data_IF_547447313593
#
_entry.id   IF_547447313593
#
_cell.length_a   1.000
_cell.length_b   1.000
_cell.length_c   1.000
_cell.angle_alpha   90.00
_cell.angle_beta   90.00
_cell.angle_gamma   90.00
#
_symmetry.space_group_name_H-M   'P 1'
#
loop_
_entity.id
_entity.type
_entity.pdbx_description
1 polymer ?
#
# COMPACT_ATOMS: atom_id res chain seq x y z
N UNK A 1 -4.93 66.39 -82.41
CA UNK A 1 -5.92 67.05 -81.23
C UNK A 1 -5.67 65.49 -80.60
N UNK A 2 -4.77 65.09 -79.49
CA UNK A 2 -5.21 63.97 -78.68
C UNK A 2 -5.16 64.33 -77.29
N UNK A 3 -6.79 63.60 -76.96
CA UNK A 3 -7.19 64.51 -75.46
C UNK A 3 -6.46 63.15 -74.77
N UNK A 4 -5.27 63.44 -74.01
CA UNK A 4 -4.90 63.09 -72.99
C UNK A 4 -6.43 63.03 -71.22
N UNK A 5 -6.69 62.05 -71.27
CA UNK A 5 -7.73 62.14 -70.11
C UNK A 5 -6.89 61.43 -68.90
N UNK A 6 -6.62 63.17 -67.80
CA UNK A 6 -6.12 62.60 -66.40
C UNK A 6 -6.85 62.00 -65.66
N UNK A 7 -6.60 60.40 -65.36
CA UNK A 7 -6.87 59.73 -64.66
C UNK A 7 -6.97 59.90 -63.42
N UNK A 8 -7.73 60.25 -61.68
CA UNK A 8 -7.59 60.73 -60.87
C UNK A 8 -6.66 59.77 -60.09
N UNK A 9 -5.49 60.65 -59.28
CA UNK A 9 -4.72 59.37 -58.22
C UNK A 9 -5.23 58.38 -56.97
N UNK A 10 -6.57 58.88 -57.37
CA UNK A 10 -7.73 58.10 -56.08
C UNK A 10 -7.50 56.36 -56.34
N UNK A 11 -7.33 55.70 -57.51
CA UNK A 11 -7.97 54.40 -57.65
C UNK A 11 -6.64 53.55 -57.16
N UNK A 12 -5.38 54.32 -57.30
CA UNK A 12 -4.02 53.78 -56.88
C UNK A 12 -3.99 53.73 -55.15
N UNK A 13 -4.46 54.78 -54.42
CA UNK A 13 -4.51 54.80 -53.10
C UNK A 13 -5.55 53.51 -52.41
N UNK A 14 -6.77 53.27 -53.14
CA UNK A 14 -7.88 52.53 -52.78
C UNK A 14 -7.50 50.82 -53.32
N UNK A 15 -6.40 50.88 -54.14
CA UNK A 15 -5.93 49.42 -54.75
C UNK A 15 -5.06 49.03 -53.69
N UNK A 16 -4.34 50.23 -53.18
CA UNK A 16 -3.18 50.05 -51.71
C UNK A 16 -3.84 49.49 -50.95
N UNK A 17 -5.15 50.23 -50.28
CA UNK A 17 -5.93 49.81 -48.79
C UNK A 17 -6.06 48.11 -49.11
N UNK A 18 -6.95 47.99 -50.21
CA UNK A 18 -7.72 46.85 -50.66
C UNK A 18 -6.75 45.89 -50.02
N UNK A 19 -5.25 45.88 -50.94
CA UNK A 19 -4.45 44.70 -51.19
C UNK A 19 -3.68 44.44 -49.61
N UNK A 20 -3.39 45.53 -49.11
CA UNK A 20 -2.90 45.56 -47.30
C UNK A 20 -4.06 44.91 -46.86
N UNK A 21 -5.02 45.15 -46.83
CA UNK A 21 -5.99 44.21 -46.09
C UNK A 21 -6.55 42.83 -46.61
N UNK A 22 -6.82 42.68 -48.00
CA UNK A 22 -6.37 41.07 -48.31
C UNK A 22 -5.04 40.73 -47.63
N UNK A 23 -3.92 41.09 -47.45
CA UNK A 23 -2.83 40.68 -47.41
C UNK A 23 -2.87 40.29 -45.60
N UNK A 24 -3.77 41.16 -44.88
CA UNK A 24 -3.99 41.10 -43.71
C UNK A 24 -4.51 40.09 -42.92
N UNK A 25 -5.97 39.71 -43.96
CA UNK A 25 -6.65 38.66 -43.79
C UNK A 25 -6.27 37.14 -44.14
N UNK A 26 -4.99 37.39 -45.41
CA UNK A 26 -4.92 36.18 -45.89
C UNK A 26 -3.74 35.30 -44.92
N UNK A 27 -3.12 36.62 -44.52
CA UNK A 27 -1.68 36.67 -43.38
C UNK A 27 -2.76 35.85 -42.05
N UNK A 28 -3.55 36.62 -41.53
CA UNK A 28 -4.72 35.96 -40.19
C UNK A 28 -4.77 34.88 -40.23
N UNK A 29 -5.17 34.17 -41.87
CA UNK A 29 -5.91 32.65 -41.97
C UNK A 29 -5.00 31.91 -42.42
N UNK A 30 -3.12 32.39 -42.85
CA UNK A 30 -2.44 30.93 -42.90
C UNK A 30 -1.88 31.14 -41.16
N UNK A 31 -1.57 32.09 -40.79
CA UNK A 31 -1.47 32.11 -38.93
C UNK A 31 -2.76 31.08 -38.06
N UNK A 32 -3.25 31.20 -38.54
CA UNK A 32 -4.73 30.20 -37.91
C UNK A 32 -5.11 28.99 -38.31
N UNK A 33 -4.30 28.72 -39.78
CA UNK A 33 -4.20 27.45 -40.23
C UNK A 33 -2.83 26.81 -39.43
N UNK A 34 -1.37 27.52 -39.40
CA UNK A 34 -0.15 27.28 -39.02
C UNK A 34 -1.00 27.23 -37.15
N UNK A 35 -1.32 27.30 -36.68
CA UNK A 35 -1.59 27.53 -35.27
C UNK A 35 -2.74 26.63 -35.05
N UNK A 36 -3.50 26.10 -35.77
CA UNK A 36 -4.17 24.72 -35.81
C UNK A 36 -3.50 23.38 -35.94
N UNK A 37 -2.94 23.46 -37.00
CA UNK A 37 -1.84 22.45 -37.50
C UNK A 37 -1.03 21.91 -36.43
N UNK A 38 -0.84 22.85 -36.08
CA UNK A 38 0.78 22.53 -34.40
C UNK A 38 -0.13 22.39 -33.40
N UNK A 39 -1.11 23.16 -32.84
CA UNK A 39 -1.91 22.83 -32.17
C UNK A 39 -2.37 21.08 -32.03
N UNK A 40 -2.49 20.59 -32.98
CA UNK A 40 -3.28 19.02 -33.53
C UNK A 40 -1.62 18.05 -33.83
N UNK A 41 -1.00 18.67 -34.18
CA UNK A 41 0.36 17.90 -33.64
C UNK A 41 0.71 17.61 -32.53
N UNK A 42 0.88 18.79 -31.63
CA UNK A 42 1.42 18.56 -30.79
C UNK A 42 0.36 17.87 -29.21
N UNK A 43 -0.82 17.94 -29.34
CA UNK A 43 -2.14 17.17 -28.83
C UNK A 43 -2.06 15.92 -29.20
N UNK A 44 -1.22 15.26 -30.05
CA UNK A 44 -1.71 13.96 -30.66
C UNK A 44 -0.15 13.30 -30.28
N UNK A 45 0.72 14.05 -30.22
CA UNK A 45 2.09 13.48 -29.78
C UNK A 45 1.61 13.41 -27.97
N UNK A 46 1.00 14.21 -27.38
CA UNK A 46 0.71 14.14 -25.88
C UNK A 46 -0.04 12.94 -25.41
N UNK A 47 -1.03 13.27 -26.24
CA UNK A 47 -2.17 12.18 -26.32
C UNK A 47 -1.43 10.21 -26.70
N UNK A 48 -0.25 10.46 -27.12
CA UNK A 48 0.71 8.78 -27.68
C UNK A 48 1.34 8.66 -26.71
N UNK A 49 1.88 9.59 -26.31
CA UNK A 49 3.17 9.60 -25.14
C UNK A 49 2.31 8.95 -24.03
N UNK A 50 1.20 9.46 -23.49
CA UNK A 50 0.28 9.42 -21.96
C UNK A 50 0.12 7.68 -22.56
N UNK A 51 -0.97 6.92 -23.46
CA UNK A 51 -1.45 5.84 -24.25
C UNK A 51 0.14 5.06 -23.66
N UNK A 52 1.09 5.37 -24.41
CA UNK A 52 2.75 4.50 -24.22
C UNK A 52 2.76 4.25 -22.98
N UNK A 53 3.04 5.47 -22.25
CA UNK A 53 2.94 5.69 -20.59
C UNK A 53 1.78 4.83 -20.20
N UNK A 54 0.82 4.60 -20.06
CA UNK A 54 0.01 3.60 -19.55
C UNK A 54 -0.04 2.36 -20.26
N UNK A 55 0.61 1.98 -21.36
CA UNK A 55 0.72 0.55 -21.61
C UNK A 55 2.36 0.13 -21.14
N UNK A 56 3.03 1.10 -21.08
CA UNK A 56 4.19 0.45 -20.10
C UNK A 56 4.13 0.01 -19.24
N UNK A 57 2.96 0.82 -17.88
CA UNK A 57 2.91 0.53 -16.60
C UNK A 57 2.14 -0.99 -16.60
N UNK A 58 1.20 -0.76 -17.42
CA UNK A 58 -0.19 -1.83 -17.38
C UNK A 58 0.82 -3.22 -17.80
N UNK A 59 1.60 -3.30 -18.79
CA UNK A 59 2.71 -4.33 -18.93
C UNK A 59 3.15 -4.99 -18.08
N UNK A 60 3.82 -3.66 -17.23
CA UNK A 60 4.54 -3.57 -16.33
C UNK A 60 4.41 -5.23 -14.85
N UNK A 61 2.76 -5.26 -14.56
CA UNK A 61 2.04 -5.62 -14.20
C UNK A 61 1.81 -6.65 -14.50
N UNK A 62 1.85 -7.12 -15.13
CA UNK A 62 1.54 -8.78 -15.72
C UNK A 62 3.15 -9.43 -16.29
N UNK A 63 4.18 -8.71 -15.57
CA UNK A 63 5.50 -9.80 -15.87
C UNK A 63 6.24 -9.84 -14.74
N UNK A 64 6.35 -10.86 -14.53
CA UNK A 64 7.28 -11.74 -13.34
C UNK A 64 8.28 -11.50 -13.27
N UNK A 65 9.31 -11.02 -14.43
CA UNK A 65 10.75 -10.53 -14.64
C UNK A 65 11.19 -9.27 -14.62
N UNK A 66 10.57 -8.54 -14.10
CA UNK A 66 11.01 -7.00 -13.85
C UNK A 66 12.19 -6.90 -12.66
N UNK A 67 13.22 -6.75 -12.74
CA UNK A 67 14.33 -6.79 -11.27
C UNK A 67 13.74 -5.42 -10.85
N UNK A 68 13.56 -5.78 -9.68
CA UNK A 68 12.94 -4.68 -8.84
C UNK A 68 14.14 -3.83 -8.04
N UNK A 69 13.91 -2.82 -8.13
CA UNK A 69 14.76 -1.87 -7.61
C UNK A 69 15.97 -1.80 -8.70
N UNK A 70 15.52 -1.49 -10.05
CA UNK A 70 16.33 -1.20 -11.17
C UNK A 70 15.53 0.03 -12.16
N UNK A 71 16.40 0.61 -12.69
CA UNK A 71 15.36 1.92 -13.76
C UNK A 71 15.40 1.45 -15.51
N UNK A 72 14.63 0.38 -16.03
CA UNK A 72 14.82 0.07 -17.28
C UNK A 72 14.53 1.53 -18.34
N UNK A 73 15.80 2.16 -18.81
CA UNK A 73 16.13 2.72 -20.33
C UNK A 73 15.93 2.40 -21.51
N UNK A 74 15.04 2.86 -22.64
CA UNK A 74 14.71 2.19 -23.41
C UNK A 74 14.77 3.63 -24.67
N UNK A 75 16.25 4.16 -25.36
CA UNK A 75 15.47 4.67 -26.35
C UNK A 75 15.77 4.48 -27.58
N UNK A 76 14.88 5.33 -28.33
CA UNK A 76 14.72 5.28 -29.72
C UNK A 76 14.84 6.20 -30.57
N UNK A 77 15.08 6.55 -32.27
CA UNK A 77 14.86 7.25 -33.06
C UNK A 77 14.45 8.66 -32.81
N UNK A 78 13.07 8.22 -32.35
CA UNK A 78 11.87 9.26 -31.70
C UNK A 78 11.54 9.44 -30.39
N UNK A 79 12.26 9.42 -29.28
CA UNK A 79 12.64 9.20 -28.07
C UNK A 79 12.50 8.45 -26.71
N UNK A 80 12.61 8.66 -25.74
CA UNK A 80 12.83 7.34 -24.74
C UNK A 80 12.01 7.04 -23.82
N UNK A 81 11.93 5.71 -23.40
CA UNK A 81 10.63 5.39 -21.86
C UNK A 81 12.08 5.00 -20.82
N UNK A 82 11.16 5.38 -20.23
CA UNK A 82 11.85 4.96 -18.83
C UNK A 82 11.06 4.45 -17.76
N UNK A 83 11.22 3.13 -17.39
CA UNK A 83 10.45 2.55 -16.30
C UNK A 83 11.25 2.17 -14.97
N UNK A 84 11.11 2.46 -13.92
CA UNK A 84 11.66 2.40 -12.62
C UNK A 84 10.48 1.88 -11.85
N UNK A 85 10.89 0.28 -11.15
CA UNK A 85 9.70 -0.46 -10.25
C UNK A 85 10.77 -0.62 -8.89
N UNK A 86 10.22 0.20 -7.74
CA UNK A 86 11.11 -0.08 -7.15
C UNK A 86 10.11 -0.27 -5.27
N UNK A 87 10.32 -0.59 -4.28
CA UNK A 87 9.81 -0.33 -2.66
C UNK A 87 9.20 0.61 -2.70
N UNK A 88 8.02 0.69 -1.88
CA UNK A 88 7.90 1.97 -1.28
C UNK A 88 7.03 1.72 -0.22
N UNK A 89 7.60 1.01 1.00
CA UNK A 89 7.11 0.98 2.16
C UNK A 89 6.58 -0.81 2.09
N UNK A 90 5.19 -0.94 2.62
CA UNK A 90 4.51 -2.00 2.10
C UNK A 90 4.06 -2.26 0.40
N UNK A 91 4.40 -1.13 0.18
CA UNK A 91 3.52 -1.20 -1.28
C UNK A 91 4.68 -1.17 -2.51
N UNK A 92 4.42 -1.39 -3.78
CA UNK A 92 5.27 -1.70 -4.87
C UNK A 92 5.32 -0.07 -5.72
N UNK A 93 6.10 1.17 -6.11
CA UNK A 93 5.69 2.19 -6.50
C UNK A 93 6.76 2.21 -8.36
N UNK A 94 5.69 2.11 -8.97
CA UNK A 94 5.91 2.00 -10.42
C UNK A 94 5.97 3.64 -11.02
N UNK A 95 6.62 4.11 -11.80
CA UNK A 95 7.53 5.23 -12.21
C UNK A 95 7.37 4.93 -13.87
N UNK A 96 6.61 5.06 -14.86
CA UNK A 96 6.51 5.21 -16.37
C UNK A 96 6.74 6.83 -16.68
N UNK A 97 7.84 6.89 -17.34
CA UNK A 97 8.17 8.46 -18.20
C UNK A 97 8.25 7.84 -19.60
N UNK A 98 7.57 8.58 -20.79
CA UNK A 98 7.79 8.83 -21.89
C UNK A 98 8.29 10.33 -22.00
N UNK A 99 9.37 10.29 -22.91
CA UNK A 99 9.67 11.77 -23.55
C UNK A 99 9.59 11.36 -25.40
N UNK A 100 8.95 12.35 -25.65
CA UNK A 100 9.00 12.20 -27.15
C UNK A 100 8.94 13.99 -27.50
N UNK A 101 10.18 13.92 -28.63
CA UNK A 101 11.04 15.56 -28.89
C UNK A 101 11.11 16.25 -27.07
N UNK A 102 10.48 17.42 -27.09
CA UNK A 102 10.57 18.25 -25.99
C UNK A 102 9.53 17.64 -25.14
N UNK A 103 8.59 16.96 -25.12
CA UNK A 103 7.36 16.77 -24.66
C UNK A 103 8.02 15.36 -24.01
N UNK A 104 7.28 15.80 -22.41
CA UNK A 104 7.59 14.56 -21.38
C UNK A 104 6.17 13.91 -20.55
N UNK A 105 5.62 12.94 -20.39
CA UNK A 105 4.52 12.48 -19.72
C UNK A 105 5.57 11.47 -18.70
N UNK A 106 4.41 12.15 -17.46
CA UNK A 106 4.91 10.66 -16.67
C UNK A 106 3.89 9.98 -15.76
N UNK A 107 3.98 9.02 -15.17
CA UNK A 107 2.50 8.47 -14.92
C UNK A 107 3.54 7.39 -13.32
N UNK A 108 2.74 7.73 -11.94
CA UNK A 108 3.18 7.32 -11.05
C UNK A 108 2.09 6.08 -10.60
N UNK A 109 2.23 4.94 -10.03
CA UNK A 109 1.46 3.94 -9.14
C UNK A 109 1.45 3.16 -8.05
N UNK A 110 1.41 3.65 -7.30
CA UNK A 110 1.59 1.94 -6.35
C UNK A 110 1.06 1.26 -6.74
N UNK A 111 1.15 -0.37 -6.34
CA UNK A 111 1.40 -1.77 -6.82
C UNK A 111 1.12 -2.74 -5.99
N UNK A 112 0.16 -3.64 -5.69
CA UNK A 112 0.42 -4.65 -4.78
C UNK A 112 -0.28 -6.08 -5.30
N UNK A 113 -0.21 -7.33 -5.06
CA UNK A 113 -0.65 -8.12 -5.32
C UNK A 113 -2.00 -8.74 -5.56
N UNK A 114 -2.31 -8.61 -6.86
CA UNK A 114 -3.31 -9.53 -7.46
C UNK A 114 -4.38 -10.05 -6.74
N UNK A 115 -4.80 -9.90 -6.68
CA UNK A 115 -6.62 -10.96 -5.99
C UNK A 115 -6.78 -12.36 -7.27
N UNK A 116 -7.05 -13.20 -6.53
CA UNK A 116 -7.28 -14.47 -7.55
C UNK A 116 -8.43 -15.06 -6.88
N UNK A 117 -9.03 -15.87 -8.15
CA UNK A 117 -10.36 -17.32 -7.12
C UNK A 117 -9.74 -17.95 -6.42
N UNK A 118 -8.24 -18.31 -6.40
CA UNK A 118 -7.31 -19.19 -5.47
C UNK A 118 -7.25 -18.66 -4.56
N UNK A 119 -7.07 -17.11 -4.72
CA UNK A 119 -6.73 -16.62 -3.28
C UNK A 119 -7.27 -16.96 -1.82
N UNK A 120 -6.62 -17.41 -0.35
CA UNK A 120 -7.74 -17.32 0.65
C UNK A 120 -7.94 -16.29 1.54
N UNK A 121 -9.17 -16.84 1.46
CA UNK A 121 -9.71 -15.29 3.04
C UNK A 121 -9.13 -16.04 4.16
N UNK A 122 -8.89 -17.29 4.71
CA UNK A 122 -8.49 -17.89 5.94
C UNK A 122 -7.43 -18.79 5.26
N UNK A 123 -6.30 -18.40 5.83
CA UNK A 123 -5.50 -19.61 5.88
C UNK A 123 -4.70 -19.94 7.41
N UNK A 124 -4.95 -20.96 7.52
CA UNK A 124 -4.41 -21.64 8.70
C UNK A 124 -2.96 -22.57 8.78
N UNK A 125 -1.82 -22.17 9.14
CA UNK A 125 -0.78 -23.36 9.01
C UNK A 125 -1.14 -24.45 9.71
N UNK A 126 -0.20 -25.90 8.85
CA UNK A 126 -1.30 -26.98 9.47
C UNK A 126 -0.09 -27.85 10.48
N UNK A 127 -0.50 -27.12 11.62
CA UNK A 127 0.34 -27.68 12.92
C UNK A 127 -0.27 -29.07 13.31
N UNK A 128 -0.75 -29.93 12.81
CA UNK A 128 -1.44 -30.85 13.08
C UNK A 128 -2.39 -31.14 14.09
N UNK A 129 -3.15 -29.78 13.84
CA UNK A 129 -4.63 -29.92 14.87
C UNK A 129 -5.38 -29.11 14.55
N UNK A 130 -6.85 -29.40 14.95
CA UNK A 130 -8.30 -29.14 13.91
C UNK A 130 -7.49 -27.53 14.85
N UNK A 131 -8.53 -26.70 13.53
CA UNK A 131 -8.85 -25.19 13.86
C UNK A 131 -10.79 -25.71 14.88
N UNK A 132 -10.81 -24.45 15.83
CA UNK A 132 -11.48 -24.78 16.56
C UNK A 132 -12.56 -23.28 16.66
N UNK A 133 -13.93 -23.76 15.93
CA UNK A 133 -14.89 -22.33 16.16
C UNK A 133 -15.53 -22.24 17.69
N UNK A 134 -16.10 -21.17 17.71
CA UNK A 134 -16.52 -20.64 19.20
C UNK A 134 -17.26 -19.63 18.75
N UNK A 135 -18.68 -19.46 19.49
CA UNK A 135 -19.55 -18.38 19.54
C UNK A 135 -19.81 -17.74 17.97
N UNK A 136 -19.98 -16.68 17.73
CA UNK A 136 -20.51 -16.13 16.94
C UNK A 136 -19.44 -16.28 15.65
N UNK A 137 -18.21 -16.92 15.77
CA UNK A 137 -17.09 -16.97 14.76
C UNK A 137 -17.84 -17.28 13.37
N UNK A 138 -17.16 -16.96 12.21
CA UNK A 138 -17.55 -16.94 10.64
C UNK A 138 -16.74 -17.11 9.72
N UNK A 139 -16.11 -17.84 9.16
CA UNK A 139 -15.37 -18.20 7.98
C UNK A 139 -16.32 -18.43 6.42
N UNK A 140 -15.91 -17.48 6.03
CA UNK A 140 -16.43 -17.37 4.08
C UNK A 140 -15.26 -17.28 3.18
N UNK A 141 -16.02 -18.10 2.25
CA UNK A 141 -15.16 -17.71 1.11
C UNK A 141 -14.33 -19.06 1.03
N UNK A 142 -12.70 -18.84 0.61
CA UNK A 142 -11.54 -19.98 0.14
C UNK A 142 -10.68 -20.31 1.30
N UNK A 143 -11.30 -21.16 2.33
CA UNK A 143 -10.89 -21.69 3.48
C UNK A 143 -9.65 -22.74 3.07
N UNK A 144 -8.27 -22.50 3.47
CA UNK A 144 -7.28 -23.00 4.21
C UNK A 144 -6.90 -24.27 5.29
N UNK A 145 -7.38 -24.88 5.66
CA UNK A 145 -7.06 -25.67 6.78
C UNK A 145 -6.38 -26.51 6.94
N UNK A 146 -5.95 -26.84 8.32
CA UNK A 146 -4.98 -27.70 8.67
C UNK A 146 -5.76 -29.14 8.18
N UNK A 147 -4.85 -30.06 8.01
CA UNK A 147 -5.63 -32.03 7.89
C UNK A 147 -6.53 -32.32 8.58
N UNK A 148 -6.56 -31.63 9.88
CA UNK A 148 -7.41 -32.13 11.21
C UNK A 148 -9.08 -31.58 11.04
N UNK A 149 -8.73 -30.56 9.89
CA UNK A 149 -10.24 -30.17 9.39
C UNK A 149 -10.62 -28.74 10.67
N UNK A 150 -11.97 -28.15 10.58
CA UNK A 150 -12.64 -27.72 11.73
C UNK A 150 -13.56 -28.31 12.46
N UNK A 151 -14.08 -27.72 13.83
CA UNK A 151 -15.04 -28.04 14.50
C UNK A 151 -15.68 -26.98 15.66
N UNK A 152 -16.71 -27.31 15.75
CA UNK A 152 -17.30 -26.47 16.71
C UNK A 152 -16.59 -27.19 18.17
N UNK A 153 -16.37 -25.52 19.02
CA UNK A 153 -15.89 -26.00 20.51
C UNK A 153 -16.50 -24.80 21.55
N UNK A 154 -16.26 -24.66 22.54
CA UNK A 154 -17.07 -24.25 23.63
C UNK A 154 -16.02 -23.34 24.68
N UNK A 155 -15.85 -22.17 25.01
CA UNK A 155 -15.51 -21.60 25.49
C UNK A 155 -16.29 -21.12 26.89
N UNK A 156 -15.84 -21.75 28.55
CA UNK A 156 -16.32 -20.68 29.50
C UNK A 156 -18.27 -20.87 28.88
N UNK A 157 -19.00 -21.81 28.59
CA UNK A 157 -20.24 -21.90 28.22
C UNK A 157 -21.13 -21.29 27.14
N UNK A 158 -19.90 -20.50 26.34
CA UNK A 158 -20.33 -19.47 24.99
C UNK A 158 -20.08 -21.15 23.59
N UNK A 159 -21.17 -21.31 23.13
CA UNK A 159 -20.92 -22.54 22.34
C UNK A 159 -20.73 -21.72 20.77
N UNK A 160 -20.26 -22.77 20.02
CA UNK A 160 -20.50 -22.41 18.12
C UNK A 160 -21.94 -21.83 17.99
N UNK A 161 -22.01 -20.84 17.08
CA UNK A 161 -23.43 -20.18 16.99
C UNK A 161 -24.00 -21.05 15.40
N UNK A 162 -22.60 -20.63 15.04
CA UNK A 162 -23.17 -20.92 13.30
C UNK A 162 -23.99 -22.53 13.07
N UNK A 163 -24.60 -22.28 11.89
CA UNK A 163 -25.27 -23.49 11.01
C UNK A 163 -24.09 -25.04 10.68
N UNK A 164 -23.15 -23.90 9.71
CA UNK A 164 -21.91 -24.66 9.14
C UNK A 164 -20.92 -24.64 9.91
N UNK A 165 -19.73 -24.66 9.23
CA UNK A 165 -17.83 -24.46 10.20
C UNK A 165 -18.00 -23.91 9.37
N UNK A 166 -18.08 -23.61 7.67
CA UNK A 166 -17.41 -22.63 7.07
C UNK A 166 -18.71 -22.79 5.68
N UNK A 167 -18.45 -21.15 5.28
CA UNK A 167 -19.38 -20.56 3.97
C UNK A 167 -18.49 -20.54 2.90
N UNK A 168 -17.93 -21.20 1.97
CA UNK A 168 -17.28 -21.68 1.15
C UNK A 168 -16.43 -23.34 0.90
N UNK A 169 -15.85 -22.85 -0.16
CA UNK A 169 -14.41 -24.10 -0.85
C UNK A 169 -13.51 -24.11 0.71
N UNK A 170 -13.65 -25.44 1.22
CA UNK A 170 -12.49 -25.82 2.06
C UNK A 170 -10.81 -26.52 1.55
N UNK A 171 -9.94 -26.13 1.72
CA UNK A 171 -8.66 -26.86 1.13
C UNK A 171 -7.88 -27.22 2.79
N UNK A 172 -6.58 -28.02 2.04
CA UNK A 172 -5.70 -28.33 3.18
C UNK A 172 -4.24 -27.40 2.99
N UNK A 173 -4.24 -27.11 3.37
CA UNK A 173 -3.26 -26.25 4.26
C UNK A 173 -1.68 -26.87 4.06
N UNK A 174 -0.65 -26.18 3.88
CA UNK A 174 0.88 -26.70 3.69
C UNK A 174 1.34 -26.37 5.43
N UNK A 175 2.52 -26.79 5.91
CA UNK A 175 2.91 -26.57 6.74
C UNK A 175 4.13 -25.23 7.14
N UNK A 176 3.61 -24.75 6.46
CA UNK A 176 4.56 -23.44 5.96
C UNK A 176 2.99 -22.41 5.36
N UNK A 177 3.20 -21.00 5.69
CA UNK A 177 2.54 -20.10 5.49
C UNK A 177 2.77 -19.61 4.10
N UNK A 178 1.74 -18.66 3.44
CA UNK A 178 2.41 -18.42 1.76
C UNK A 178 3.61 -17.07 2.05
N UNK A 179 4.34 -17.16 1.15
CA UNK A 179 5.99 -16.24 1.52
C UNK A 179 5.77 -15.53 0.68
N UNK A 180 6.45 -14.11 1.37
CA UNK A 180 6.26 -12.50 0.81
C UNK A 180 7.52 -12.87 -0.11
N UNK A 181 7.71 -11.76 -0.65
CA UNK A 181 8.53 -11.47 -1.96
C UNK A 181 10.16 -11.69 -1.08
N UNK A 182 11.11 -12.10 -1.26
CA UNK A 182 11.93 -11.89 -0.37
C UNK A 182 12.98 -10.93 -0.44
N UNK A 183 13.04 -9.99 -1.74
CA UNK A 183 13.75 -8.88 -1.93
C UNK A 183 12.71 -7.62 -1.32
N UNK A 184 11.62 -8.02 -0.52
CA UNK A 184 10.45 -7.23 -0.09
C UNK A 184 11.17 -6.95 1.65
N UNK A 185 11.08 -8.57 1.83
CA UNK A 185 11.16 -8.75 3.20
C UNK A 185 12.92 -8.08 3.62
N UNK A 186 13.88 -8.41 2.52
CA UNK A 186 15.18 -7.58 2.56
C UNK A 186 15.00 -6.07 2.90
N UNK A 187 14.65 -5.40 1.73
CA UNK A 187 14.44 -4.16 1.59
C UNK A 187 13.47 -3.52 3.37
N UNK A 188 12.60 -4.42 3.63
CA UNK A 188 12.08 -3.61 4.66
C UNK A 188 13.42 -3.57 6.27
N UNK A 189 13.53 -4.63 6.06
CA UNK A 189 14.96 -5.00 7.08
C UNK A 189 15.75 -3.85 7.22
N UNK A 190 16.24 -3.71 5.36
CA UNK A 190 17.35 -2.18 5.41
C UNK A 190 16.69 -1.45 5.76
N UNK A 191 15.41 -1.10 5.61
CA UNK A 191 14.94 0.65 6.22
C UNK A 191 14.79 0.77 7.29
N UNK A 192 14.27 -0.59 8.06
CA UNK A 192 14.50 -0.68 9.90
C UNK A 192 15.74 -0.16 10.14
N UNK A 193 16.76 -0.64 9.66
CA UNK A 193 18.01 -0.70 10.34
C UNK A 193 18.77 0.79 9.73
N UNK A 194 18.09 1.95 9.01
CA UNK A 194 18.30 3.26 9.08
C UNK A 194 18.94 3.08 7.40
N UNK A 195 18.95 2.33 6.40
CA UNK A 195 19.39 2.29 4.74
C UNK A 195 18.79 3.70 4.33
N UNK A 196 18.20 4.45 4.82
CA UNK A 196 17.46 5.90 3.94
C UNK A 196 18.13 6.75 4.82
N UNK A 197 19.08 7.07 5.57
CA UNK A 197 20.16 8.09 6.07
C UNK A 197 20.84 8.39 5.40
N UNK A 198 20.99 7.36 4.08
CA UNK A 198 22.67 7.58 3.34
C UNK A 198 22.38 8.34 1.87
N UNK A 199 20.49 8.07 1.81
CA UNK A 199 20.11 8.54 0.27
C UNK A 199 19.37 9.35 0.27
N UNK A 200 18.28 9.98 1.29
CA UNK A 200 17.49 10.79 1.11
C UNK A 200 17.99 12.12 2.01
N UNK A 201 17.32 13.02 1.20
CA UNK A 201 17.66 14.46 1.99
C UNK A 201 16.88 14.65 3.16
N UNK A 202 17.49 14.91 4.22
CA UNK A 202 17.09 15.34 5.63
C UNK A 202 15.95 16.19 5.66
N UNK A 203 15.06 16.38 6.27
CA UNK A 203 14.27 18.10 6.51
C UNK A 203 13.91 18.36 8.19
N UNK A 204 13.82 19.14 8.24
CA UNK A 204 13.76 19.36 9.31
C UNK A 204 11.62 19.00 10.07
N UNK A 205 10.91 18.73 11.01
CA UNK A 205 9.81 18.69 10.79
C UNK A 205 9.02 20.15 11.12
N UNK A 206 8.03 20.16 10.89
CA UNK A 206 7.24 21.74 11.10
C UNK A 206 5.59 21.20 10.80
N UNK A 207 5.24 21.98 10.94
CA UNK A 207 3.26 22.15 11.03
C UNK A 207 2.98 21.26 10.11
N UNK A 208 3.58 21.63 9.00
CA UNK A 208 2.94 21.57 7.45
C UNK A 208 3.99 20.89 6.67
N UNK A 209 4.15 19.69 5.65
CA UNK A 209 4.51 19.26 4.82
C UNK A 209 3.74 18.88 4.09
N UNK A 210 4.38 18.95 2.17
CA UNK A 210 3.61 19.09 0.98
C UNK A 210 4.50 18.23 0.15
N UNK A 211 4.94 17.01 0.22
CA UNK A 211 5.66 16.68 -1.09
C UNK A 211 5.23 16.19 -2.22
N UNK A 212 5.08 16.20 -3.58
CA UNK A 212 4.42 15.29 -4.35
C UNK A 212 5.55 14.02 -4.76
N UNK A 213 4.91 12.57 -5.37
CA UNK A 213 5.53 11.43 -5.52
C UNK A 213 6.17 12.07 -6.81
N UNK A 214 6.34 12.98 -7.82
CA UNK A 214 7.12 13.40 -8.61
C UNK A 214 8.39 14.13 -8.08
N UNK A 215 8.56 14.51 -6.97
CA UNK A 215 9.77 14.44 -6.20
C UNK A 215 10.57 13.57 -5.68
N UNK A 216 11.69 14.19 -5.82
CA UNK A 216 12.34 12.73 -4.78
C UNK A 216 11.96 12.83 -3.36
N UNK A 217 12.05 11.88 -2.54
CA UNK A 217 11.38 11.11 -1.62
C UNK A 217 12.21 12.38 -0.39
N UNK A 218 11.05 13.05 0.55
CA UNK A 218 12.24 13.49 1.79
C UNK A 218 12.12 13.00 2.91
N UNK A 219 12.95 13.62 4.11
CA UNK A 219 13.25 12.44 4.81
C UNK A 219 12.84 13.11 6.43
N UNK A 220 12.56 13.30 7.50
CA UNK A 220 12.16 13.55 8.58
C UNK A 220 12.44 12.58 9.07
N UNK A 221 13.90 13.07 10.23
CA UNK A 221 14.50 12.00 10.89
C UNK A 221 14.67 12.55 12.67
N UNK A 222 14.97 11.61 13.19
CA UNK A 222 15.50 11.84 14.65
C UNK A 222 15.79 11.04 15.91
N UNK A 223 16.61 10.71 16.35
CA UNK A 223 17.05 9.76 17.08
C UNK A 223 16.19 9.37 18.30
N UNK A 224 15.67 10.67 18.86
CA UNK A 224 14.84 10.64 19.93
C UNK A 224 13.46 10.28 19.91
N UNK A 225 11.86 10.29 20.00
CA UNK A 225 11.11 10.20 19.88
C UNK A 225 10.63 11.11 19.08
N UNK A 226 9.47 10.87 17.86
CA UNK A 226 9.02 11.90 17.12
C UNK A 226 7.58 12.16 17.48
N UNK A 227 6.97 12.48 18.24
CA UNK A 227 5.25 13.07 18.33
C UNK A 227 5.27 13.94 17.43
N UNK A 228 3.80 13.16 16.32
CA UNK A 228 3.19 14.51 15.96
C UNK A 228 1.93 14.31 16.28
N UNK A 229 1.47 15.64 16.89
CA UNK A 229 0.14 16.10 17.31
C UNK A 229 -0.85 16.63 16.56
N UNK A 230 -0.42 17.87 16.06
CA UNK A 230 -1.28 18.30 15.51
C UNK A 230 -0.45 18.72 13.86
N UNK A 231 0.48 17.67 13.72
CA UNK A 231 1.47 18.67 12.20
C UNK A 231 0.58 17.73 10.97
N UNK A 232 0.36 18.12 10.14
CA UNK A 232 -0.08 17.96 8.65
C UNK A 232 0.41 17.75 7.41
N UNK A 233 1.21 16.50 6.93
CA UNK A 233 2.00 15.80 6.19
C UNK A 233 1.39 14.74 5.27
N UNK A 234 1.63 15.47 4.29
CA UNK A 234 0.84 14.48 2.59
C UNK A 234 2.39 14.53 1.89
N UNK A 235 2.08 13.03 0.93
CA UNK A 235 2.79 13.07 0.02
C UNK A 235 4.40 12.22 0.37
N UNK A 236 4.77 12.15 -1.05
CA UNK A 236 6.14 11.36 -0.90
C UNK A 236 6.88 11.66 0.31
N UNK A 237 6.72 11.60 1.71
CA UNK A 237 7.38 11.69 3.12
C UNK A 237 7.82 10.54 3.44
N UNK A 238 8.93 10.32 4.23
CA UNK A 238 9.01 9.39 5.23
C UNK A 238 9.68 9.95 6.67
N UNK A 239 8.73 9.58 7.58
CA UNK A 239 9.62 9.74 8.95
C UNK A 239 9.87 8.53 9.66
N UNK A 240 11.48 9.21 10.19
CA UNK A 240 11.59 7.69 10.79
C UNK A 240 12.64 8.36 12.19
N UNK A 241 12.08 7.24 12.72
CA UNK A 241 13.01 7.24 14.66
C UNK A 241 13.86 6.27 14.96
N UNK A 242 14.83 6.73 15.51
CA UNK A 242 15.52 5.68 16.13
C UNK A 242 14.90 4.46 17.51
N UNK A 243 14.28 5.14 17.89
CA UNK A 243 13.32 4.70 19.28
C UNK A 243 11.95 5.05 19.22
N UNK A 244 11.47 6.02 18.51
CA UNK A 244 9.88 5.71 18.48
C UNK A 244 8.81 6.82 17.88
N UNK A 245 8.09 6.15 17.23
CA UNK A 245 6.76 7.22 16.64
C UNK A 245 5.37 7.48 17.57
N UNK A 246 4.98 8.50 17.86
CA UNK A 246 3.72 8.97 18.35
C UNK A 246 2.91 9.30 17.23
N UNK A 247 1.87 8.72 16.79
CA UNK A 247 0.95 9.63 16.22
C UNK A 247 -0.22 9.96 17.29
N UNK A 248 -0.80 11.34 17.58
CA UNK A 248 -1.39 11.95 18.47
C UNK A 248 -2.80 11.80 17.23
N UNK A 249 -3.80 12.12 18.20
CA UNK A 249 -5.30 12.09 17.52
C UNK A 249 -5.61 13.50 16.38
N UNK A 250 -4.93 14.40 16.69
CA UNK A 250 -5.10 15.27 15.29
C UNK A 250 -4.13 15.57 14.77
N UNK A 251 -3.28 14.51 14.02
CA UNK A 251 -2.06 14.66 13.36
C UNK A 251 -3.16 14.46 12.03
N UNK A 252 -2.36 15.16 10.67
CA UNK A 252 -2.99 14.46 9.26
C UNK A 252 -1.94 13.92 9.02
N UNK A 253 -2.53 12.62 8.51
CA UNK A 253 -1.33 11.81 7.67
C UNK A 253 -1.87 11.60 6.57
N UNK A 254 -1.17 11.81 5.32
CA UNK A 254 -1.65 11.40 3.98
C UNK A 254 -0.70 10.38 3.01
N UNK A 255 -0.30 9.51 2.58
CA UNK A 255 0.18 8.84 1.79
C UNK A 255 1.88 8.74 2.39
N UNK A 256 2.00 8.69 3.71
CA UNK A 256 3.32 8.81 4.58
C UNK A 256 3.88 7.73 5.42
N UNK A 257 4.91 7.33 5.04
CA UNK A 257 5.60 6.22 5.59
C UNK A 257 6.21 6.61 7.01
N UNK A 258 5.58 6.03 7.98
CA UNK A 258 6.54 6.03 9.52
C UNK A 258 7.18 5.12 9.92
N UNK A 259 8.33 4.99 9.96
CA UNK A 259 9.58 3.49 10.21
C UNK A 259 9.86 4.55 11.88
N UNK A 260 9.56 3.20 12.63
CA UNK A 260 10.34 3.41 14.09
C UNK A 260 10.46 2.08 14.85
N UNK A 261 11.36 1.44 16.01
CA UNK A 261 11.09 0.51 16.47
C UNK A 261 9.26 0.16 17.26
N UNK A 262 8.98 1.35 18.15
CA UNK A 262 7.45 1.40 18.27
C UNK A 262 7.16 2.72 17.35
N UNK A 263 5.52 1.99 16.99
CA UNK A 263 4.88 3.37 16.47
C UNK A 263 3.57 3.04 17.19
N UNK A 264 3.25 3.79 18.19
CA UNK A 264 1.43 4.00 18.92
C UNK A 264 1.10 5.15 18.26
N UNK A 265 -0.21 4.84 17.98
CA UNK A 265 -1.40 5.36 16.87
C UNK A 265 -2.13 6.10 18.36
N UNK A 266 -2.25 7.35 18.91
CA UNK A 266 -3.49 7.78 19.89
C UNK A 266 -5.30 6.98 19.56
N UNK A 267 -5.67 7.17 20.52
CA UNK A 267 -7.37 6.83 20.39
C UNK A 267 -7.90 8.11 19.35
N UNK A 268 -9.20 7.28 18.37
CA UNK A 268 -9.74 8.24 18.08
C UNK A 268 -8.75 9.16 16.28
N UNK A 269 -7.73 8.54 15.92
CA UNK A 269 -6.75 9.01 15.03
C UNK A 269 -7.76 8.38 13.88
N UNK A 270 -6.92 9.83 12.68
CA UNK A 270 -7.88 9.40 11.26
C UNK A 270 -6.99 9.83 10.57
N UNK A 271 -6.64 8.61 9.29
CA UNK A 271 -5.42 8.82 8.54
C UNK A 271 -4.94 8.10 7.45
N UNK A 272 -3.94 8.21 6.66
CA UNK A 272 -3.33 7.03 5.55
C UNK A 272 -2.27 7.40 5.66
N UNK A 273 -1.19 5.94 6.22
CA UNK A 273 0.25 6.02 6.12
C UNK A 273 0.30 4.31 6.41
N UNK A 274 1.69 4.41 6.14
CA UNK A 274 2.22 2.86 6.36
C UNK A 274 3.58 3.47 7.50
N UNK A 275 2.99 2.36 8.53
CA UNK A 275 3.67 2.07 9.70
C UNK A 275 4.30 0.86 9.92
N UNK A 276 5.61 0.76 9.77
CA UNK A 276 7.21 -0.29 9.64
C UNK A 276 7.27 -0.12 10.73
N UNK A 277 7.95 -1.11 11.66
CA UNK A 277 8.35 -0.92 12.95
C UNK A 277 9.35 -2.43 13.26
N UNK A 278 9.59 -2.81 14.04
CA UNK A 278 10.69 -4.00 14.40
C UNK A 278 10.31 -4.46 15.99
N UNK A 279 9.74 -3.86 16.44
CA UNK A 279 9.49 -4.05 18.01
C UNK A 279 8.03 -4.24 17.97
N UNK A 280 7.42 -2.94 18.27
CA UNK A 280 5.98 -3.07 18.31
C UNK A 280 5.23 -2.02 17.97
N UNK A 281 4.01 -2.27 17.60
CA UNK A 281 2.48 -1.30 17.00
C UNK A 281 1.65 -1.58 17.62
N UNK A 282 1.34 -0.31 18.17
CA UNK A 282 -0.11 0.19 19.03
C UNK A 282 -0.79 0.66 18.79
N UNK A 283 -2.07 0.20 18.14
CA UNK A 283 -3.23 1.25 17.40
C UNK A 283 -3.97 1.30 18.79
N UNK A 284 -4.45 2.04 18.85
CA UNK A 284 -5.68 3.24 19.55
C UNK A 284 -7.14 2.92 19.39
N UNK A 285 -8.10 3.24 20.03
CA UNK A 285 -9.07 2.55 20.07
C UNK A 285 -10.19 3.75 19.04
N UNK A 286 -10.79 3.43 18.21
CA UNK A 286 -11.79 4.19 17.25
C UNK A 286 -10.90 5.01 16.44
N UNK A 287 -10.04 3.87 15.94
CA UNK A 287 -8.97 4.37 14.66
C UNK A 287 -9.46 4.42 13.90
N UNK A 288 -9.56 5.32 12.70
CA UNK A 288 -9.87 4.96 11.24
C UNK A 288 -8.58 5.40 10.58
N UNK A 289 -8.02 4.24 9.58
CA UNK A 289 -6.48 4.07 8.69
C UNK A 289 -7.41 3.46 7.52
N UNK A 290 -7.20 4.73 6.34
CA UNK A 290 -8.34 4.59 5.05
C UNK A 290 -6.79 3.62 4.17
N UNK A 291 -7.39 3.11 3.29
CA UNK A 291 -6.77 2.56 2.26
C UNK A 291 -5.49 3.38 1.41
N UNK A 292 -4.81 3.42 0.95
CA UNK A 292 -4.17 1.76 1.14
C UNK A 292 -2.85 1.94 2.82
N UNK A 293 -3.39 2.33 3.61
CA UNK A 293 -2.75 1.88 4.83
C UNK A 293 -1.87 0.73 5.35
N UNK A 294 -1.10 0.81 5.82
CA UNK A 294 -0.31 -0.80 6.47
C UNK A 294 0.84 -0.41 7.37
N UNK A 295 0.40 -1.72 8.22
CA UNK A 295 1.25 -2.03 9.74
C UNK A 295 1.62 -2.85 9.20
N UNK A 296 3.45 -3.05 9.44
CA UNK A 296 4.09 -4.17 9.06
C UNK A 296 5.18 -4.56 10.40
N UNK A 297 5.01 -5.30 11.00
CA UNK A 297 6.25 -5.63 11.64
C UNK A 297 7.21 -6.67 11.60
N UNK A 298 8.09 -6.02 11.29
CA UNK A 298 9.44 -7.01 11.16
C UNK A 298 10.08 -7.52 12.65
N UNK A 299 10.02 -9.06 13.28
CA UNK A 299 10.23 -9.34 14.61
C UNK A 299 12.18 -10.24 14.19
N UNK A 300 13.42 -9.10 14.32
CA UNK A 300 14.23 -9.65 13.92
C UNK A 300 15.31 -10.17 15.46
N UNK A 301 13.89 -9.69 16.32
CA UNK A 301 15.08 -10.39 18.18
C UNK A 301 15.17 -11.52 18.22
N UNK A 302 16.41 -12.10 18.35
CA UNK A 302 16.98 -13.42 18.26
C UNK A 302 16.31 -13.83 19.89
N UNK A 303 15.77 -15.39 20.05
CA UNK A 303 15.23 -15.48 21.42
C UNK A 303 16.57 -15.31 22.33
N UNK A 304 17.79 -15.10 22.24
CA UNK A 304 18.57 -14.71 23.48
C UNK A 304 18.43 -13.24 24.20
N UNK A 305 17.90 -12.38 23.58
CA UNK A 305 17.34 -11.00 24.35
C UNK A 305 16.23 -10.99 24.92
N UNK A 306 15.61 -12.21 24.80
CA UNK A 306 14.55 -12.04 25.95
C UNK A 306 14.29 -12.26 27.62
N UNK A 307 13.98 -11.18 28.00
CA UNK A 307 14.52 -12.01 30.08
C UNK A 307 13.50 -13.04 30.15
N UNK A 308 14.14 -13.82 31.19
CA UNK A 308 13.48 -14.91 31.90
C UNK A 308 11.67 -15.21 31.66
N UNK A 309 11.66 -16.51 31.07
CA UNK A 309 10.14 -17.25 30.96
C UNK A 309 9.15 -17.26 31.66
N UNK A 310 8.94 -16.71 32.60
CA UNK A 310 7.98 -16.48 34.18
C UNK A 310 6.85 -15.79 34.43
N UNK A 311 6.84 -14.71 32.65
CA UNK A 311 5.43 -13.55 32.90
C UNK A 311 4.74 -14.54 31.84
N UNK A 312 3.62 -15.09 32.46
CA UNK A 312 2.01 -15.15 31.87
C UNK A 312 1.85 -14.37 31.09
N UNK A 313 2.62 -13.27 31.28
CA UNK A 313 1.62 -11.82 30.72
C UNK A 313 2.69 -11.08 29.61
N UNK A 314 3.13 -11.28 28.36
CA UNK A 314 3.62 -10.75 27.25
C UNK A 314 2.79 -10.08 26.81
N UNK A 315 2.80 -8.74 26.55
CA UNK A 315 1.94 -7.58 26.01
C UNK A 315 2.85 -8.46 24.37
N UNK A 316 1.45 -8.24 23.40
CA UNK A 316 1.46 -8.80 21.94
C UNK A 316 2.82 -7.65 21.39
N UNK A 317 3.21 -8.36 20.30
CA UNK A 317 4.04 -7.16 19.63
C UNK A 317 2.89 -6.29 18.75
N UNK A 318 2.12 -6.49 17.88
CA UNK A 318 0.34 -5.89 17.06
C UNK A 318 -0.57 -5.88 17.80
N UNK A 319 -0.76 -4.81 18.37
CA UNK A 319 -2.23 -4.79 19.18
C UNK A 319 -2.80 -3.74 18.56
N UNK A 320 -4.51 -4.07 18.09
CA UNK A 320 -5.00 -3.12 17.68
C UNK A 320 -6.39 -2.74 18.79
N UNK A 321 -6.66 -1.85 18.96
CA UNK A 321 -7.49 -0.96 19.96
C UNK A 321 -9.31 -1.35 19.76
N UNK A 322 -9.92 -1.32 20.06
CA UNK A 322 -11.50 -1.79 20.17
C UNK A 322 -12.23 -0.79 19.05
N UNK A 323 -13.12 -1.22 18.21
CA UNK A 323 -14.07 -0.17 17.05
C UNK A 323 -13.57 0.71 16.09
N UNK A 324 -11.72 0.00 16.13
CA UNK A 324 -10.99 0.38 14.86
C UNK A 324 -11.35 -0.02 13.84
N UNK A 325 -11.11 0.61 12.50
CA UNK A 325 -11.07 0.08 11.02
C UNK A 325 -10.22 0.67 10.97
N UNK A 326 -9.22 -0.26 9.84
CA UNK A 326 -8.43 -0.67 9.01
C UNK A 326 -8.11 -0.81 7.69
N UNK A 327 -7.96 0.02 6.76
CA UNK A 327 -8.00 -0.41 5.27
C UNK A 327 -6.91 -1.01 4.42
N UNK A 328 -6.87 -1.83 4.24
CA UNK A 328 -5.13 -2.31 3.29
C UNK A 328 -4.61 -3.43 4.65
N UNK A 329 -3.30 -3.32 4.56
CA UNK A 329 -2.48 -4.40 5.40
C UNK A 329 -1.61 -4.37 6.68
N UNK A 330 -1.69 -5.74 7.17
CA UNK A 330 -1.30 -6.18 8.61
C UNK A 330 -0.23 -6.90 8.10
N UNK A 331 0.50 -6.87 8.86
CA UNK A 331 1.65 -8.06 8.69
C UNK A 331 2.97 -8.02 9.62
N UNK A 332 2.57 -9.25 10.66
CA UNK A 332 3.69 -9.49 11.62
C UNK A 332 4.32 -10.91 10.94
N UNK A 333 5.82 -10.79 10.60
CA UNK A 333 6.83 -11.26 9.46
C UNK A 333 8.06 -11.86 10.63
N UNK A 334 8.27 -12.73 10.74
CA UNK A 334 9.18 -13.28 11.43
C UNK A 334 10.75 -14.24 10.61
N UNK A 335 11.31 -13.20 9.90
CA UNK A 335 12.49 -13.96 8.91
C UNK A 335 13.02 -15.04 9.83
N UNK A 336 13.52 -15.12 10.66
CA UNK A 336 14.40 -16.26 11.33
C UNK A 336 13.12 -16.99 12.25
N UNK A 337 12.88 -18.04 11.63
CA UNK A 337 11.88 -19.20 12.02
C UNK A 337 12.65 -20.30 13.18
N UNK A 338 12.64 -19.62 14.85
CA UNK A 338 13.44 -20.67 15.26
C UNK A 338 12.82 -21.90 15.63
N UNK A 339 12.86 -23.15 15.70
CA UNK A 339 12.06 -24.37 15.43
C UNK A 339 11.09 -24.51 17.13
N UNK A 340 11.60 -23.44 18.06
CA UNK A 340 11.11 -23.76 19.61
C UNK A 340 10.50 -22.04 19.61
N UNK A 341 8.92 -22.19 18.98
CA UNK A 341 7.93 -21.29 19.33
C UNK A 341 7.27 -21.41 20.25
N UNK A 342 7.43 -20.25 21.52
CA UNK A 342 5.92 -20.50 22.18
C UNK A 342 4.83 -20.16 21.68
N UNK A 343 4.24 -21.53 22.35
CA UNK A 343 3.12 -21.93 21.59
C UNK A 343 1.63 -21.07 22.36
N UNK A 344 1.88 -20.22 23.24
CA UNK A 344 0.91 -19.45 24.16
C UNK A 344 0.98 -18.34 24.17
N UNK A 345 2.87 -17.29 23.67
CA UNK A 345 2.81 -15.81 23.43
C UNK A 345 1.69 -15.39 22.32
N UNK A 346 0.79 -14.06 22.64
CA UNK A 346 0.28 -13.73 21.63
C UNK A 346 1.19 -12.90 21.07
N UNK A 347 1.75 -12.58 19.54
CA UNK A 347 1.99 -11.82 18.36
C UNK A 347 1.35 -10.74 18.08
N UNK A 348 0.29 -11.09 17.34
CA UNK A 348 -0.81 -10.23 17.22
C UNK A 348 -2.39 -10.57 17.76
N UNK A 349 -2.90 -9.39 18.52
CA UNK A 349 -3.90 -8.91 18.94
C UNK A 349 -4.78 -8.20 18.52
N UNK A 350 -6.23 -8.77 17.78
CA UNK A 350 -7.05 -7.96 17.09
C UNK A 350 -8.53 -8.26 17.92
N UNK A 351 -8.49 -6.59 18.79
CA UNK A 351 -9.71 -7.19 19.65
C UNK A 351 -10.65 -7.06 18.99
N UNK A 352 -12.15 -6.85 19.99
CA UNK A 352 -13.57 -6.91 19.51
C UNK A 352 -13.98 -6.00 18.72
N UNK A 353 -14.68 -6.22 17.87
CA UNK A 353 -15.50 -4.55 17.07
C UNK A 353 -14.41 -3.88 16.67
N UNK A 354 -13.04 -4.79 16.10
CA UNK A 354 -11.93 -4.11 15.09
C UNK A 354 -12.73 -4.68 13.79
N UNK A 355 -12.57 -3.56 12.46
CA UNK A 355 -12.87 -4.13 11.50
C UNK A 355 -11.45 -3.92 10.58
N UNK A 356 -11.28 -4.50 9.52
CA UNK A 356 -9.62 -4.76 8.90
C UNK A 356 -10.58 -5.36 7.36
N UNK A 357 -10.26 -4.46 6.68
CA UNK A 357 -10.85 -4.59 4.88
C UNK A 357 -9.52 -4.40 4.36
N UNK A 358 -8.82 -5.83 3.77
CA UNK A 358 -8.06 -6.12 3.20
C UNK A 358 -6.90 -7.55 3.51
N UNK A 359 -6.09 -7.17 3.76
CA UNK A 359 -5.20 -8.92 4.32
C UNK A 359 -4.62 -8.33 5.52
N UNK A 360 -4.47 -9.65 6.44
CA UNK A 360 -4.09 -9.84 7.99
C UNK A 360 -3.21 -11.03 7.56
N UNK A 361 -1.82 -11.03 7.96
CA UNK A 361 -0.81 -11.67 7.97
C UNK A 361 0.56 -11.84 9.24
N UNK A 362 -0.20 -12.94 9.69
CA UNK A 362 0.81 -13.48 10.84
C UNK A 362 1.69 -14.61 11.14
N UNK A 363 3.07 -14.60 11.17
CA UNK A 363 3.73 -15.79 11.25
C UNK A 363 3.70 -16.32 12.63
N UNK A 364 3.24 -15.57 13.53
CA UNK A 364 3.28 -15.96 15.09
C UNK A 364 1.95 -16.48 15.80
N UNK A 365 1.20 -16.34 16.99
CA UNK A 365 0.12 -16.84 17.09
C UNK A 365 -0.72 -15.69 17.41
N UNK A 366 -1.76 -15.72 16.96
CA UNK A 366 -2.56 -14.56 16.96
C UNK A 366 -3.96 -14.66 17.97
N UNK A 367 -4.52 -13.30 18.53
CA UNK A 367 -5.76 -13.77 19.46
C UNK A 367 -6.75 -12.63 18.87
N UNK A 368 -7.66 -13.18 17.81
CA UNK A 368 -8.36 -12.57 16.98
C UNK A 368 -10.00 -12.93 17.18
N UNK A 369 -10.42 -11.48 18.01
CA UNK A 369 -12.18 -11.52 18.35
C UNK A 369 -12.42 -10.68 17.21
N UNK A 370 -11.92 -9.36 16.37
CA UNK A 370 -12.74 -9.04 15.02
C UNK A 370 -13.19 -9.53 14.07
N UNK A 371 -13.19 -8.39 12.75
CA UNK A 371 -13.97 -8.81 11.61
C UNK A 371 -12.77 -8.50 10.59
N UNK A 372 -12.51 -9.83 9.63
CA UNK A 372 -11.66 -9.36 8.59
C UNK A 372 -12.23 -9.73 7.40
N UNK A 373 -12.23 -8.28 6.43
CA UNK A 373 -13.28 -8.54 5.23
C UNK A 373 -12.00 -8.70 3.77
N UNK A 374 -11.73 -10.04 4.30
CA UNK A 374 -10.56 -10.54 2.76
C UNK A 374 -9.82 -11.55 3.27
N UNK A 375 -8.22 -11.74 3.50
CA UNK A 375 -7.64 -12.44 3.30
C UNK A 375 -6.71 -12.46 5.20
N UNK A 376 -7.00 -13.90 6.15
CA UNK A 376 -6.40 -13.82 7.07
C UNK A 376 -5.26 -15.31 7.30
N UNK A 377 -4.26 -14.52 7.42
CA UNK A 377 -2.98 -16.04 7.06
C UNK A 377 -2.52 -15.62 8.79
N UNK A 378 -2.40 -17.07 9.67
CA UNK A 378 -2.18 -17.00 10.95
C UNK A 378 -1.24 -18.74 10.74
N UNK A 379 -0.13 -18.86 11.65
CA UNK A 379 0.56 -20.27 12.11
C UNK A 379 0.07 -20.14 13.05
N UNK A 380 -1.29 -19.57 14.30
CA UNK A 380 -1.71 -20.44 14.76
C UNK A 380 -2.46 -19.22 16.01
N UNK A 381 -4.23 -19.73 16.24
CA UNK A 381 -4.81 -18.97 16.94
C UNK A 381 -4.64 -19.38 18.17
N UNK A 382 -5.04 -18.14 19.53
CA UNK A 382 -4.96 -18.27 20.69
C UNK A 382 -6.19 -17.58 21.09
N UNK A 383 -7.25 -18.41 21.58
CA UNK A 383 -8.13 -17.22 22.54
C UNK A 383 -7.68 -17.24 24.10
N UNK A 384 -7.81 -15.87 24.65
CA UNK A 384 -7.89 -15.61 26.26
C UNK A 384 -9.30 -15.61 26.82
N UNK A 385 -9.56 -16.66 27.90
CA UNK A 385 -10.53 -16.15 28.09
C UNK A 385 -11.00 -16.70 29.16
N UNK A 386 -11.39 -15.73 30.78
CA UNK A 386 -11.96 -16.41 32.01
C UNK A 386 -10.41 -16.94 32.27
N UNK A 387 -9.35 -16.18 32.24
CA UNK A 387 -8.10 -16.58 32.68
C UNK A 387 -7.60 -18.50 31.69
N UNK A 388 -7.97 -18.53 31.06
CA UNK A 388 -7.43 -19.98 30.58
C UNK A 388 -6.63 -19.58 29.21
N UNK A 389 -6.00 -20.01 28.43
CA UNK A 389 -5.52 -20.29 27.05
C UNK A 389 -6.03 -21.37 25.76
N UNK A 390 -6.47 -20.61 25.07
CA UNK A 390 -7.17 -22.08 24.11
C UNK A 390 -6.95 -22.12 23.28
N UNK A 391 -5.61 -23.30 22.67
CA UNK A 391 -5.01 -23.35 21.21
C UNK A 391 -5.99 -23.47 20.23
N UNK A 392 -5.35 -22.80 18.90
CA UNK A 392 -6.14 -23.64 18.01
C UNK A 392 -7.86 -22.71 17.88
N UNK A 393 -8.41 -21.74 18.88
CA UNK A 393 -9.41 -21.33 19.23
C UNK A 393 -9.45 -19.83 18.23
N UNK A 394 -10.80 -19.98 17.01
CA UNK A 394 -11.29 -18.94 17.14
C UNK A 394 -12.05 -18.28 17.69
N UNK A 395 -12.58 -17.04 18.95
CA UNK A 395 -13.76 -17.03 19.78
C UNK A 395 -14.10 -15.69 18.85
N UNK A 396 -15.27 -15.81 18.44
CA UNK A 396 -16.55 -14.69 17.58
C UNK A 396 -15.55 -13.85 16.19
N UNK A 397 -14.21 -14.16 16.68
CA UNK A 397 -13.48 -13.68 15.07
C UNK A 397 -14.47 -14.40 13.59
N UNK A 398 -14.86 -12.92 13.02
CA UNK A 398 -15.26 -13.08 11.26
C UNK A 398 -14.39 -13.09 10.36
N UNK A 399 -14.45 -13.29 9.11
CA UNK A 399 -13.26 -13.55 8.12
C UNK A 399 -14.41 -13.65 7.00
N UNK A 400 -15.11 -12.68 6.33
CA UNK A 400 -15.97 -12.39 5.45
C UNK A 400 -15.28 -12.00 4.07
N UNK A 401 -15.64 -11.96 3.15
CA UNK A 401 -15.43 -11.72 1.65
C UNK A 401 -15.02 -10.55 1.34
N UNK A 402 -14.31 -9.67 1.00
CA UNK A 402 -13.79 -8.70 0.25
C UNK A 402 -14.60 -8.29 -0.37
N UNK A 403 -15.54 -6.89 0.25
CA UNK A 403 -16.44 -6.30 -0.60
C UNK A 403 -15.84 -5.10 -1.88
N UNK A 404 -14.89 -5.34 -2.21
CA UNK A 404 -13.67 -4.56 -2.99
C UNK A 404 -13.05 -5.62 -4.26
N UNK A 405 -13.55 -5.60 -4.81
CA UNK A 405 -13.65 -6.33 -6.61
C UNK A 405 -12.19 -5.82 -6.56
N UNK A 406 -11.33 -5.25 -6.80
CA UNK A 406 -10.34 -4.71 -7.83
C UNK A 406 -9.21 -4.52 -6.09
N UNK A 407 -9.20 -5.11 -5.55
CA UNK A 407 -8.48 -5.06 -4.43
C UNK A 407 -6.86 -5.25 -4.13
N UNK A 408 -5.74 -4.84 -4.51
CA UNK A 408 -4.31 -5.30 -4.42
C UNK A 408 -4.06 -5.24 -3.16
N UNK A 409 -3.55 -6.30 -2.83
CA UNK A 409 -2.98 -6.65 -1.25
C UNK A 409 -1.29 -6.68 -1.19
N UNK A 410 -0.88 -7.35 -0.41
CA UNK A 410 0.66 -6.95 0.30
C UNK A 410 1.50 -7.96 -0.78
N UNK A 411 2.23 -7.98 -0.69
CA UNK A 411 3.59 -8.36 -1.63
C UNK A 411 3.89 -9.83 -1.81
N UNK A 412 2.89 -10.81 -2.14
CA UNK A 412 3.46 -12.41 -2.14
C UNK A 412 4.11 -12.73 -3.14
N UNK A 413 4.79 -13.73 -2.69
CA UNK A 413 5.58 -14.23 -3.99
C UNK A 413 5.01 -15.05 -5.20
N UNK A 414 5.07 -15.06 -6.17
CA UNK A 414 4.67 -15.25 -7.75
C UNK A 414 3.29 -14.62 -7.97
N UNK A 415 2.81 -13.56 -7.33
CA UNK A 415 1.54 -12.68 -7.72
C UNK A 415 1.58 -11.78 -8.83
N UNK A 416 1.04 -11.89 -9.41
CA UNK A 416 0.88 -10.39 -10.29
C UNK A 416 0.19 -9.37 -9.41
N UNK A 417 0.51 -8.23 -10.04
CA UNK A 417 0.73 -7.01 -9.35
C UNK A 417 -0.99 -6.78 -9.83
N UNK A 418 -1.54 -5.64 -9.05
CA UNK A 418 -2.72 -4.51 -9.81
C UNK A 418 -2.40 -3.60 -8.88
N UNK A 419 -2.73 -2.42 -9.60
CA UNK A 419 -3.76 -0.84 -8.84
C UNK A 419 -3.49 -0.55 -7.61
N UNK A 420 -2.85 -0.56 -6.71
CA UNK A 420 -3.30 -0.04 -5.51
C UNK A 420 -4.02 2.31 -5.28
N UNK A 421 -2.81 2.32 -5.94
CA UNK A 421 -3.69 3.70 -5.97
C UNK A 421 -2.69 3.96 -7.00
N UNK A 422 -3.06 5.49 -7.66
CA UNK A 422 -2.89 6.33 -8.82
C UNK A 422 -2.10 7.67 -7.80
N UNK A 423 -0.52 7.91 -8.34
CA UNK A 423 -0.10 9.37 -7.28
C UNK A 423 0.35 10.21 -8.44
N UNK A 424 0.51 11.51 -7.60
CA UNK A 424 0.60 12.58 -8.18
C UNK A 424 1.59 13.41 -7.47
#
# INVERSE_FOLDING_TARGET
>A
MKIFHKIEAQAMQFAILVSVLVALLLGAFLMLTHVHSFFNIKSKEIITAFEKSNQQLFVSLDTDNIVRNDTIIKTDNTGSSKLNVVYHGAWIRRYSEIQTHNQKVSKIALTGSKKTESSPNLYVKDNNSPLVLVGDARLEGNTYLPKQGVKAGNISGHYYQGNTLYYGRSFVSKTTLPKFDSDWVAYLKKITQGALLATIDQIPLQDEHKNSFHAPAQLIYDIDPIVLDDQTISGNIIIQSQSQIIIGPNAQLTDVICIAPKITVSNSFKGRFQGIANRKIEIGKACYLSYPSALILIDERKKTDQQPRNTQHHDPEVTIGTQSIIEGGLAYIKPNIDTKQNRIQTNVEIAKGVEVVGEVYCDGNMDFQGTVLGALYSNQFIARQSGSIYLNHIYNGKVLLNPIENYAGLPFANQKSDIVQWLY
#
